data_IF_503463880997
#
_entry.id   IF_503463880997
#
_cell.length_a   1.000
_cell.length_b   1.000
_cell.length_c   1.000
_cell.angle_alpha   90.00
_cell.angle_beta   90.00
_cell.angle_gamma   90.00
#
_symmetry.space_group_name_H-M   'P 1'
#
loop_
_entity.id
_entity.type
_entity.pdbx_description
1 polymer ?
#
# COMPACT_ATOMS: atom_id res chain seq x y z
N UNK A 1 60.92 10.40 18.72
CA UNK A 1 59.64 10.88 17.42
C UNK A 1 58.68 9.95 17.69
N UNK A 2 58.00 9.86 18.50
CA UNK A 2 56.90 9.21 18.45
C UNK A 2 55.49 9.33 17.22
N UNK A 3 55.40 8.13 16.36
CA UNK A 3 54.52 7.67 15.30
C UNK A 3 53.53 7.75 15.52
N UNK A 4 52.93 8.91 14.91
CA UNK A 4 51.44 9.33 15.12
C UNK A 4 50.73 8.17 14.24
N UNK A 5 50.57 6.87 14.51
CA UNK A 5 49.28 6.28 14.07
C UNK A 5 48.03 6.64 13.63
N UNK A 6 47.34 6.64 12.37
CA UNK A 6 46.52 7.57 11.76
C UNK A 6 45.50 6.00 12.31
N UNK A 7 44.49 6.19 13.43
CA UNK A 7 43.22 5.06 13.35
C UNK A 7 42.19 5.54 12.04
N UNK A 8 42.09 4.44 12.22
CA UNK A 8 41.12 3.78 11.05
C UNK A 8 39.63 4.58 11.26
N UNK A 9 39.59 5.78 11.22
CA UNK A 9 38.09 5.94 11.84
C UNK A 9 37.07 5.95 10.59
N UNK A 10 37.60 5.75 8.90
CA UNK A 10 36.77 5.41 8.12
C UNK A 10 36.00 4.09 8.26
N UNK A 11 36.55 3.03 9.28
CA UNK A 11 35.68 1.95 8.95
C UNK A 11 34.04 1.73 9.81
N UNK A 12 34.01 3.11 10.72
CA UNK A 12 32.91 2.78 11.53
C UNK A 12 31.13 3.50 11.56
N UNK A 13 31.42 4.56 9.83
CA UNK A 13 30.38 5.23 9.40
C UNK A 13 29.13 4.39 9.02
N UNK A 14 29.29 3.26 8.43
CA UNK A 14 28.47 2.49 7.74
C UNK A 14 27.74 2.16 8.89
N UNK A 15 27.56 1.57 10.24
CA UNK A 15 27.08 1.20 11.60
C UNK A 15 25.95 2.00 11.65
N UNK A 16 26.08 3.32 11.56
CA UNK A 16 25.22 4.51 11.93
C UNK A 16 23.82 4.44 11.32
N UNK A 17 24.07 3.80 9.99
CA UNK A 17 22.62 4.05 9.66
C UNK A 17 22.04 2.66 9.65
N UNK A 18 22.81 1.55 9.88
CA UNK A 18 21.53 0.46 10.09
C UNK A 18 20.69 0.26 11.74
N UNK A 19 20.97 1.41 12.16
CA UNK A 19 19.79 1.66 13.97
C UNK A 19 19.09 3.14 14.05
N UNK A 20 18.90 3.64 13.20
CA UNK A 20 17.38 4.39 13.04
C UNK A 20 16.22 3.30 12.83
N UNK A 21 15.38 3.03 13.97
CA UNK A 21 14.40 2.30 13.63
C UNK A 21 13.86 3.32 12.29
N UNK A 22 13.13 2.88 11.75
CA UNK A 22 11.75 3.45 10.42
C UNK A 22 10.88 3.06 11.43
N UNK A 23 10.77 4.09 12.47
CA UNK A 23 8.91 4.27 13.16
C UNK A 23 8.07 4.50 12.40
N UNK A 24 8.03 3.39 11.22
CA UNK A 24 6.80 3.35 10.54
C UNK A 24 5.65 3.14 11.99
N UNK A 25 5.39 4.18 12.12
CA UNK A 25 4.47 4.56 13.37
C UNK A 25 2.53 4.18 12.37
N UNK A 26 2.73 3.02 11.64
CA UNK A 26 1.70 2.31 10.92
C UNK A 26 0.61 2.04 11.78
N UNK A 27 0.06 3.22 12.37
CA UNK A 27 -1.41 3.27 13.36
C UNK A 27 -2.45 1.88 12.78
N UNK A 28 -3.15 0.91 13.96
CA UNK A 28 -3.22 -0.29 13.27
C UNK A 28 -5.00 0.10 12.86
N UNK A 29 -4.81 1.00 12.84
CA UNK A 29 -6.60 1.99 12.26
C UNK A 29 -6.76 1.40 10.45
N UNK A 30 -6.75 0.15 10.48
CA UNK A 30 -7.44 -0.41 9.13
C UNK A 30 -8.93 0.45 8.34
N UNK A 31 -9.15 1.52 8.88
CA UNK A 31 -10.06 2.19 8.01
C UNK A 31 -8.95 3.93 7.63
N UNK A 32 -9.46 4.25 6.47
CA UNK A 32 -8.66 5.77 6.02
C UNK A 32 -10.04 6.73 5.59
N UNK A 33 -10.50 7.70 6.17
CA UNK A 33 -11.21 8.61 5.75
C UNK A 33 -10.46 9.76 5.04
N UNK A 34 -11.58 9.85 3.98
CA UNK A 34 -11.04 10.09 2.57
C UNK A 34 -12.13 11.71 2.37
N UNK A 35 -12.06 12.53 1.30
CA UNK A 35 -12.59 13.57 0.89
C UNK A 35 -13.10 14.45 1.81
N UNK A 36 -12.02 15.26 2.17
CA UNK A 36 -11.66 16.64 2.78
C UNK A 36 -12.72 17.80 2.67
N UNK A 37 -13.63 17.88 3.04
CA UNK A 37 -14.67 19.08 3.00
C UNK A 37 -16.02 18.35 2.52
N UNK A 38 -15.96 17.01 1.80
CA UNK A 38 -17.36 16.66 1.99
C UNK A 38 -18.03 15.47 3.02
N UNK A 39 -18.54 16.29 3.58
CA UNK A 39 -19.44 16.24 4.78
C UNK A 39 -20.75 15.17 4.40
N UNK A 40 -20.78 14.07 5.00
CA UNK A 40 -22.92 13.63 5.01
C UNK A 40 -23.79 14.86 6.04
N UNK A 41 -24.05 15.39 5.92
CA UNK A 41 -25.50 15.87 6.32
C UNK A 41 -26.33 14.40 6.60
N UNK A 42 -26.52 14.73 7.83
CA UNK A 42 -27.73 13.67 8.87
C UNK A 42 -28.88 13.63 8.26
N UNK A 43 -29.21 12.44 7.77
CA UNK A 43 -30.91 12.23 6.86
C UNK A 43 -30.82 12.14 5.69
N UNK A 44 -29.28 12.58 4.72
CA UNK A 44 -28.92 12.69 3.67
C UNK A 44 -30.12 11.53 2.85
N UNK A 45 -29.95 11.54 1.23
CA UNK A 45 -30.38 10.53 0.51
C UNK A 45 -28.99 9.94 0.39
N UNK A 46 -28.05 10.09 0.24
CA UNK A 46 -26.75 9.94 0.76
C UNK A 46 -26.34 8.60 1.16
N UNK A 47 -26.81 9.13 2.73
CA UNK A 47 -26.58 7.75 4.14
C UNK A 47 -27.83 7.27 3.51
N UNK A 48 -28.71 7.34 3.10
CA UNK A 48 -29.82 6.31 2.27
C UNK A 48 -29.60 5.35 1.62
N UNK A 49 -28.86 5.94 0.74
CA UNK A 49 -27.99 4.87 0.50
C UNK A 49 -27.37 3.86 0.12
N UNK A 50 -26.33 4.46 1.12
CA UNK A 50 -25.43 3.37 2.27
C UNK A 50 -26.20 2.76 2.53
N UNK A 51 -27.13 2.90 3.23
CA UNK A 51 -27.85 1.95 4.50
C UNK A 51 -28.65 0.98 3.50
N UNK A 52 -28.65 1.23 2.07
CA UNK A 52 -29.20 0.05 1.29
C UNK A 52 -28.25 -0.26 0.94
N UNK A 53 -26.64 -0.63 0.21
CA UNK A 53 -25.80 -0.71 0.56
C UNK A 53 -25.80 -1.75 1.22
N UNK A 54 -25.73 -1.17 2.40
CA UNK A 54 -24.96 -1.83 3.44
C UNK A 54 -26.59 -3.73 3.30
N UNK A 55 -27.51 -3.10 3.29
CA UNK A 55 -28.48 -4.20 3.39
C UNK A 55 -28.58 -5.17 1.95
N UNK A 56 -27.95 -4.55 0.73
CA UNK A 56 -27.32 -5.35 -0.40
C UNK A 56 -26.42 -6.18 0.03
N UNK A 57 -25.60 -5.87 0.74
CA UNK A 57 -24.38 -6.66 0.89
C UNK A 57 -24.37 -8.00 1.53
N UNK A 58 -25.80 -8.29 2.36
CA UNK A 58 -26.02 -8.94 3.63
C UNK A 58 -27.02 -9.79 3.04
N UNK A 59 -27.94 -9.38 1.95
CA UNK A 59 -28.15 -10.65 1.32
C UNK A 59 -28.27 -11.58 -0.13
N UNK A 60 -27.50 -10.12 -0.67
CA UNK A 60 -26.58 -11.11 -1.38
C UNK A 60 -25.88 -12.87 -1.57
N UNK A 61 -26.52 -13.28 -2.25
CA UNK A 61 -25.82 -14.80 -2.31
C UNK A 61 -24.89 -14.84 -2.14
N UNK A 62 -24.49 -16.16 -1.69
CA UNK A 62 -22.65 -16.25 -1.29
C UNK A 62 -21.98 -16.41 -2.44
N UNK A 63 -22.74 -16.90 -3.86
CA UNK A 63 -21.99 -17.50 -4.85
C UNK A 63 -22.12 -16.75 -5.97
N UNK A 64 -22.54 -15.31 -5.56
CA UNK A 64 -22.88 -14.23 -6.42
C UNK A 64 -21.36 -13.35 -6.53
N UNK A 65 -20.65 -13.31 -4.98
CA UNK A 65 -19.90 -12.30 -5.08
C UNK A 65 -18.24 -13.13 -6.02
N UNK A 66 -18.16 -12.55 -7.09
CA UNK A 66 -17.26 -12.53 -7.68
C UNK A 66 -15.66 -12.79 -7.09
N UNK A 67 -15.06 -13.47 -7.10
CA UNK A 67 -13.93 -13.48 -6.33
C UNK A 67 -13.38 -12.67 -7.29
N UNK A 68 -12.03 -11.80 -6.05
CA UNK A 68 -11.35 -10.71 -6.53
C UNK A 68 -11.62 -9.31 -6.45
N UNK A 69 -12.73 -8.92 -7.39
CA UNK A 69 -13.27 -7.62 -7.26
C UNK A 69 -14.43 -7.24 -7.66
N UNK A 70 -15.39 -6.36 -6.87
CA UNK A 70 -17.00 -6.32 -7.17
C UNK A 70 -17.19 -4.98 -7.22
N UNK A 71 -17.98 -4.38 -7.57
CA UNK A 71 -18.42 -2.60 -7.41
C UNK A 71 -19.78 -2.79 -7.44
N UNK A 72 -20.34 -1.52 -6.77
CA UNK A 72 -21.67 -1.52 -5.98
C UNK A 72 -22.04 -0.19 -6.50
N UNK A 73 -22.90 0.26 -7.33
CA UNK A 73 -23.33 1.30 -7.29
C UNK A 73 -24.95 1.36 -6.60
N UNK A 74 -25.54 2.69 -6.07
CA UNK A 74 -26.53 2.81 -5.55
C UNK A 74 -27.30 4.04 -4.95
N UNK A 75 -28.55 4.22 -5.36
CA UNK A 75 -29.05 5.16 -6.04
C UNK A 75 -28.36 6.25 -7.03
N UNK A 76 -28.87 7.72 -7.60
CA UNK A 76 -29.05 8.22 -8.67
C UNK A 76 -28.16 9.67 -8.17
N UNK A 77 -27.77 10.10 -8.98
CA UNK A 77 -26.72 11.47 -8.59
C UNK A 77 -27.59 12.64 -8.43
N UNK A 78 -27.08 13.39 -7.35
CA UNK A 78 -26.13 13.66 -7.01
C UNK A 78 -25.59 12.57 -5.65
N UNK A 79 -26.46 12.03 -5.04
CA UNK A 79 -26.27 11.47 -3.92
C UNK A 79 -26.38 9.75 -4.04
N UNK A 80 -25.88 8.95 -5.08
CA UNK A 80 -25.58 8.06 -5.29
C UNK A 80 -24.27 7.75 -4.40
N UNK A 81 -24.40 6.23 -4.26
CA UNK A 81 -23.39 5.97 -3.58
C UNK A 81 -22.39 4.91 -4.46
N UNK A 82 -20.68 4.93 -4.30
CA UNK A 82 -20.29 4.03 -5.31
C UNK A 82 -19.13 3.02 -4.33
N UNK A 83 -19.24 1.91 -4.66
CA UNK A 83 -18.13 1.10 -3.11
C UNK A 83 -17.73 0.13 -4.43
N UNK A 84 -16.33 -0.30 -4.53
CA UNK A 84 -14.73 -0.75 -4.94
C UNK A 84 -14.96 -1.85 -3.73
N UNK A 85 -14.86 -3.66 -3.89
CA UNK A 85 -14.45 -4.40 -2.95
C UNK A 85 -13.50 -4.93 -3.54
N UNK A 86 -12.76 -5.72 -3.07
CA UNK A 86 -11.67 -6.63 -3.17
C UNK A 86 -11.37 -7.68 -2.37
N UNK A 87 -11.78 -8.95 -2.23
CA UNK A 87 -11.03 -10.04 -1.55
C UNK A 87 -9.72 -10.61 -2.07
N UNK A 88 -9.11 -11.39 -0.78
CA UNK A 88 -8.27 -11.84 -0.98
C UNK A 88 -8.05 -12.95 -1.91
N UNK A 89 -7.04 -13.34 -2.66
CA UNK A 89 -7.02 -14.77 -3.22
C UNK A 89 -7.05 -16.08 -2.53
N UNK A 90 -7.92 -17.06 -2.58
CA UNK A 90 -8.02 -18.21 -2.14
C UNK A 90 -8.99 -17.78 -0.66
N UNK A 91 -9.61 -16.55 -0.52
CA UNK A 91 -10.88 -16.79 0.50
C UNK A 91 -12.09 -16.94 -0.26
N UNK A 92 -13.07 -17.84 1.04
CA UNK A 92 -14.35 -18.51 -0.04
C UNK A 92 -15.16 -17.26 -0.11
N UNK A 93 -16.13 -17.13 -1.09
CA UNK A 93 -17.36 -15.66 -1.03
C UNK A 93 -18.05 -15.64 0.62
N UNK A 94 -18.10 -16.67 1.31
CA UNK A 94 -18.92 -16.22 2.48
C UNK A 94 -18.13 -15.24 3.33
N UNK A 95 -16.83 -15.85 3.06
CA UNK A 95 -15.92 -15.35 4.17
C UNK A 95 -15.47 -13.95 3.49
N UNK A 96 -15.65 -13.95 2.08
CA UNK A 96 -15.15 -12.36 1.63
C UNK A 96 -16.10 -11.08 1.46
N UNK A 97 -17.57 -12.06 1.45
CA UNK A 97 -19.05 -11.19 1.55
C UNK A 97 -18.66 -11.09 3.40
N UNK A 98 -18.68 -11.35 3.87
CA UNK A 98 -18.45 -11.07 6.00
C UNK A 98 -17.50 -10.02 5.75
N UNK A 99 -16.56 -10.22 5.52
CA UNK A 99 -15.05 -9.25 5.63
C UNK A 99 -15.96 -7.64 5.04
N UNK A 100 -16.35 -8.21 3.74
CA UNK A 100 -17.15 -6.51 2.87
C UNK A 100 -17.88 -5.98 3.68
N UNK A 101 -18.82 -6.70 4.25
CA UNK A 101 -19.66 -6.22 5.16
C UNK A 101 -19.66 -5.40 6.22
N UNK A 102 -18.71 -5.94 7.14
CA UNK A 102 -17.74 -5.75 8.39
C UNK A 102 -16.88 -4.01 7.98
N UNK A 103 -16.39 -4.52 6.67
CA UNK A 103 -15.38 -3.41 6.57
C UNK A 103 -15.92 -1.68 6.21
N UNK A 104 -17.40 -1.91 5.65
CA UNK A 104 -18.51 -1.05 4.98
C UNK A 104 -18.99 -0.63 6.62
N UNK A 105 -19.11 -1.46 7.47
CA UNK A 105 -19.93 -0.78 8.93
C UNK A 105 -18.65 -0.14 9.75
N UNK A 106 -17.12 -0.86 9.68
CA UNK A 106 -16.07 -0.17 9.92
C UNK A 106 -15.76 1.28 9.50
N UNK A 107 -15.89 1.16 8.41
CA UNK A 107 -16.18 2.37 7.73
C UNK A 107 -17.07 3.46 7.95
N UNK A 108 -18.06 3.13 7.87
CA UNK A 108 -18.86 4.32 8.51
C UNK A 108 -19.03 4.54 10.38
N UNK A 109 -18.37 3.98 10.72
CA UNK A 109 -18.28 3.78 12.32
C UNK A 109 -16.76 4.84 12.31
N UNK A 110 -15.64 4.68 11.69
CA UNK A 110 -14.83 5.37 12.18
C UNK A 110 -14.34 6.43 11.36
N UNK A 111 -15.77 6.46 10.31
CA UNK A 111 -15.68 7.48 9.17
C UNK A 111 -17.23 7.90 9.45
N UNK A 112 -17.92 8.96 10.20
CA UNK A 112 -19.10 8.91 10.32
C UNK A 112 -19.84 10.07 9.69
N UNK A 113 -18.87 11.39 9.35
CA UNK A 113 -19.18 12.32 8.67
C UNK A 113 -18.69 12.75 7.41
N UNK A 114 -17.90 11.37 7.19
CA UNK A 114 -17.21 11.46 5.46
C UNK A 114 -18.00 10.73 4.55
N UNK A 115 -17.80 11.22 3.38
CA UNK A 115 -18.51 10.27 2.37
C UNK A 115 -17.84 9.67 1.46
N UNK A 116 -16.52 10.12 1.84
CA UNK A 116 -14.81 8.88 1.10
C UNK A 116 -14.70 8.28 2.67
N UNK A 117 -14.11 6.69 2.00
CA UNK A 117 -13.77 6.13 3.18
C UNK A 117 -12.68 5.14 2.65
N UNK A 118 -11.74 4.86 3.26
CA UNK A 118 -11.23 3.34 2.52
C UNK A 118 -10.96 2.36 3.95
N UNK A 119 -11.29 1.09 3.35
CA UNK A 119 -11.48 -0.01 4.59
C UNK A 119 -10.18 -0.70 4.01
N UNK A 120 -9.10 -1.79 4.71
CA UNK A 120 -7.94 -2.60 4.60
C UNK A 120 -7.65 -3.27 5.54
N UNK A 121 -7.76 -4.67 5.66
CA UNK A 121 -7.35 -5.60 5.92
C UNK A 121 -6.96 -6.96 5.51
N UNK A 122 -6.18 -8.28 5.83
CA UNK A 122 -5.79 -8.85 5.17
C UNK A 122 -6.52 -9.84 4.12
N UNK A 123 -7.95 -9.90 4.74
CA UNK A 123 -8.66 -10.38 3.92
C UNK A 123 -9.65 -9.83 2.90
N UNK A 124 -10.06 -8.66 2.87
CA UNK A 124 -10.36 -7.70 1.71
C UNK A 124 -10.10 -6.40 2.26
N UNK A 125 -10.58 -5.35 1.00
CA UNK A 125 -10.61 -4.31 0.98
C UNK A 125 -11.38 -4.00 0.53
N UNK A 126 -12.31 -2.17 1.06
CA UNK A 126 -13.50 -1.70 0.26
C UNK A 126 -13.19 -0.22 0.26
N UNK A 127 -13.44 0.50 -0.95
CA UNK A 127 -13.16 1.69 -0.45
C UNK A 127 -14.70 2.10 -1.12
N UNK A 128 -15.30 3.29 -0.18
CA UNK A 128 -16.95 3.56 -0.48
C UNK A 128 -16.52 5.56 -0.96
N UNK A 129 -17.00 6.02 -1.70
CA UNK A 129 -17.00 7.43 -2.33
C UNK A 129 -18.68 8.01 -3.01
N UNK A 130 -18.65 8.96 -3.30
CA UNK A 130 -19.47 9.37 -3.89
C UNK A 130 -19.88 9.17 -5.33
N UNK A 131 -21.06 8.85 -5.41
CA UNK A 131 -20.80 8.35 -7.26
C UNK A 131 -20.41 9.24 -8.62
N UNK A 132 -20.50 10.87 -8.04
CA UNK A 132 -20.17 11.46 -8.78
C UNK A 132 -18.68 11.30 -8.97
N UNK A 133 -17.79 10.67 -8.33
CA UNK A 133 -16.66 10.59 -8.08
C UNK A 133 -15.66 8.91 -8.66
N UNK A 134 -16.75 8.39 -9.33
CA UNK A 134 -16.60 7.06 -10.00
C UNK A 134 -14.81 7.11 -11.15
N UNK A 135 -15.37 8.56 -11.57
CA UNK A 135 -13.98 8.70 -12.73
C UNK A 135 -13.03 8.94 -12.20
N UNK A 136 -12.33 9.44 -10.83
CA UNK A 136 -10.85 9.31 -9.93
C UNK A 136 -10.75 7.87 -9.74
N UNK A 137 -11.29 7.31 -9.41
CA UNK A 137 -11.19 5.88 -9.10
C UNK A 137 -10.54 4.93 -10.36
N UNK A 138 -11.15 5.01 -11.22
CA UNK A 138 -10.72 4.88 -12.45
C UNK A 138 -9.32 5.25 -13.07
N UNK A 139 -8.83 6.47 -12.27
CA UNK A 139 -7.50 6.65 -12.72
C UNK A 139 -6.77 6.75 -11.62
N UNK A 140 -7.13 6.28 -10.41
CA UNK A 140 -6.10 5.55 -9.32
C UNK A 140 -6.16 4.01 -9.68
N UNK A 141 -6.75 3.78 -9.93
CA UNK A 141 -6.67 2.62 -10.09
C UNK A 141 -5.41 1.97 -11.26
N UNK A 142 -5.48 2.90 -12.23
CA UNK A 142 -4.16 3.50 -13.61
C UNK A 142 -3.04 3.28 -12.53
N UNK A 143 -3.15 4.66 -12.05
CA UNK A 143 -2.08 5.05 -10.99
C UNK A 143 -1.53 3.80 -9.97
N UNK A 144 -2.68 3.10 -9.34
CA UNK A 144 -1.98 2.25 -8.92
C UNK A 144 -0.48 1.11 -9.19
N UNK A 145 -1.47 0.24 -10.63
CA UNK A 145 -1.04 0.04 -11.91
C UNK A 145 0.47 0.73 -12.32
N UNK A 146 0.40 1.93 -12.26
CA UNK A 146 2.04 3.03 -12.66
C UNK A 146 2.68 2.55 -11.63
N UNK A 147 2.03 2.79 -10.29
CA UNK A 147 2.60 2.83 -8.73
C UNK A 147 4.10 1.37 -8.91
N UNK A 148 2.78 0.43 -8.81
CA UNK A 148 3.29 -1.05 -8.80
C UNK A 148 4.85 -1.40 -9.64
N UNK A 149 3.90 -0.83 -10.62
CA UNK A 149 5.78 -0.83 -12.28
C UNK A 149 6.16 0.10 -11.64
N UNK A 150 6.75 0.84 -11.47
CA UNK A 150 7.64 2.29 -10.74
C UNK A 150 7.84 1.03 -9.93
N UNK A 151 7.63 0.85 -8.99
CA UNK A 151 8.30 0.36 -7.60
C UNK A 151 9.09 -1.06 -7.95
N UNK A 152 8.56 -2.14 -9.09
CA UNK A 152 9.32 -3.06 -9.41
C UNK A 152 10.56 -2.20 -10.33
N UNK A 153 10.35 -1.35 -11.13
CA UNK A 153 11.38 -0.87 -12.11
C UNK A 153 12.28 -0.45 -10.90
N UNK A 154 12.51 0.47 -9.98
CA UNK A 154 13.29 0.68 -9.07
C UNK A 154 13.66 -0.25 -8.16
N UNK A 155 13.27 -1.51 -7.95
CA UNK A 155 13.85 -2.46 -7.34
C UNK A 155 14.85 -3.14 -8.30
N UNK A 156 14.57 -3.31 -9.63
CA UNK A 156 15.41 -3.43 -10.25
C UNK A 156 16.52 -2.66 -10.40
N UNK A 157 16.49 -1.78 -10.51
CA UNK A 157 17.88 -0.55 -10.74
C UNK A 157 18.55 -0.55 -9.78
N UNK A 158 17.79 -0.93 -8.18
CA UNK A 158 18.51 -1.17 -6.92
C UNK A 158 19.31 -2.32 -6.95
N UNK A 159 18.75 -3.74 -7.90
CA UNK A 159 20.02 -5.07 -8.13
C UNK A 159 20.56 -4.29 -8.99
N UNK A 160 21.11 -3.72 -10.12
CA UNK A 160 21.96 -3.39 -10.96
C UNK A 160 23.38 -2.64 -10.60
N UNK A 161 22.78 -1.62 -9.48
CA UNK A 161 23.56 -0.96 -8.31
C UNK A 161 24.26 -2.04 -7.97
N UNK A 162 23.80 -2.52 -7.01
CA UNK A 162 24.40 -3.58 -6.35
C UNK A 162 25.66 -4.89 -6.30
N UNK A 163 25.23 -4.94 -8.16
CA UNK A 163 25.92 -6.12 -8.70
C UNK A 163 27.32 -5.47 -9.48
N UNK A 164 26.77 -3.88 -9.68
CA UNK A 164 28.20 -3.11 -9.97
C UNK A 164 29.27 -2.62 -8.93
N UNK A 165 28.53 -2.27 -7.92
CA UNK A 165 29.47 -2.04 -6.50
C UNK A 165 30.15 -3.38 -6.46
N UNK A 166 29.72 -4.47 -6.01
CA UNK A 166 30.56 -5.59 -5.83
C UNK A 166 31.53 -6.01 -6.79
N UNK A 167 30.93 -6.04 -8.30
CA UNK A 167 31.92 -5.91 -9.34
C UNK A 167 33.26 -5.30 -9.09
N UNK A 168 33.08 -3.56 -9.34
CA UNK A 168 34.31 -2.80 -8.81
C UNK A 168 35.53 -3.39 -7.64
N UNK A 169 34.28 -4.00 -6.75
CA UNK A 169 34.71 -4.23 -5.14
C UNK A 169 35.72 -4.76 -5.55
N UNK A 170 35.01 -6.20 -6.19
CA UNK A 170 35.80 -7.45 -6.39
C UNK A 170 37.47 -7.26 -7.83
N UNK A 171 36.85 -6.36 -8.64
CA UNK A 171 38.40 -6.05 -9.13
C UNK A 171 39.18 -5.06 -8.29
N UNK A 172 39.09 -4.11 -7.43
CA UNK A 172 40.00 -3.91 -6.55
C UNK A 172 40.69 -4.49 -5.53
N UNK A 173 39.91 -5.56 -5.64
CA UNK A 173 40.35 -6.78 -4.64
C UNK A 173 41.82 -7.95 -5.48
N UNK A 174 41.14 -7.78 -7.09
CA UNK A 174 42.03 -8.41 -7.76
C UNK A 174 43.40 -7.55 -7.92
N UNK A 175 43.19 -5.81 -8.01
CA UNK A 175 44.31 -5.12 -8.40
C UNK A 175 45.09 -5.26 -7.17
N UNK A 176 44.19 -5.19 -6.29
CA UNK A 176 45.31 -5.39 -4.43
C UNK A 176 46.19 -6.89 -4.24
N UNK A 177 45.69 -8.10 -4.89
CA UNK A 177 46.13 -9.13 -4.79
C UNK A 177 47.32 -8.97 -5.79
N UNK A 178 46.76 -8.70 -7.13
CA UNK A 178 48.62 -8.60 -8.11
C UNK A 178 49.24 -7.53 -7.96
N UNK A 179 49.43 -6.98 -7.04
CA UNK A 179 50.14 -5.72 -6.95
C UNK A 179 50.66 -6.13 -5.80
N UNK A 180 50.21 -6.86 -5.02
CA UNK A 180 50.91 -7.47 -3.51
C UNK A 180 51.83 -9.05 -4.18
N UNK A 181 51.55 -9.48 -5.20
CA UNK A 181 52.13 -10.68 -6.06
C UNK A 181 53.30 -10.05 -6.52
N UNK A 182 53.52 -8.92 -7.54
CA UNK A 182 54.44 -7.70 -7.69
C UNK A 182 55.66 -7.60 -6.75
N UNK A 183 55.44 -7.62 -5.59
CA UNK A 183 55.95 -7.06 -4.21
C UNK A 183 57.24 -8.05 -3.63
N UNK A 184 56.61 -9.70 -4.16
CA UNK A 184 57.01 -10.78 -3.73
C UNK A 184 58.19 -11.66 -4.43
N UNK A 185 58.52 -10.73 -5.95
CA UNK A 185 59.39 -10.73 -6.52
C UNK A 185 60.53 -10.24 -6.97
N UNK A 186 60.55 -9.31 -6.10
CA UNK A 186 61.83 -8.50 -6.43
C UNK A 186 62.74 -9.16 -4.75
#
# INVERSE_FOLDING_TARGET
MKHLTATPFFCMLPLLFVLLPLAANGDPHNVICLGRGQHISINSDYEANVHHLAAMLRSEKTTAFPGLYTEYVVGDLPDGVYAVSRCRNGTDSSSCRACVTLALQEARTACPYHRESAFFNGNCSLRLLPAVHFDDLVLSETETEKRNIVMRNLSLAMVFQAIGFAWLFFLLLQDSRNNRKRCSEM
#
